data_IF_588919378811
#
_entry.id   IF_588919378811
#
_cell.length_a   1.000
_cell.length_b   1.000
_cell.length_c   1.000
_cell.angle_alpha   90.00
_cell.angle_beta   90.00
_cell.angle_gamma   90.00
#
_symmetry.space_group_name_H-M   'P 1'
#
loop_
_entity.id
_entity.type
_entity.pdbx_description
1 polymer ?
#
# COMPACT_ATOMS: atom_id res chain seq x y z
N UNK A 1 8.61 6.89 10.68
CA UNK A 1 7.48 6.36 10.34
C UNK A 1 6.36 6.83 10.78
N UNK A 2 5.12 6.78 10.31
CA UNK A 2 4.03 7.67 10.90
C UNK A 2 3.42 7.05 12.26
N UNK A 3 2.92 8.38 12.80
CA UNK A 3 1.90 8.19 14.33
C UNK A 3 1.25 7.08 14.21
N UNK A 4 0.22 7.35 13.34
CA UNK A 4 -0.36 6.35 13.23
C UNK A 4 -0.27 4.99 13.60
N UNK A 5 1.01 4.72 12.86
CA UNK A 5 1.53 2.87 12.87
C UNK A 5 2.04 3.14 13.97
N UNK A 6 2.51 4.34 14.77
CA UNK A 6 3.51 3.78 16.03
C UNK A 6 2.08 3.75 16.96
N UNK A 7 1.31 4.45 16.85
CA UNK A 7 0.16 4.15 17.68
C UNK A 7 -0.41 2.67 17.81
N UNK A 8 -0.38 2.31 16.57
CA UNK A 8 -1.04 0.58 16.23
C UNK A 8 -0.08 -0.08 17.31
N UNK A 9 1.27 0.09 16.90
CA UNK A 9 1.92 -0.80 17.84
C UNK A 9 2.46 -0.67 18.90
N UNK A 10 2.00 0.25 19.29
CA UNK A 10 1.74 0.84 21.18
C UNK A 10 0.36 -0.21 21.48
N UNK A 11 -0.53 0.14 20.81
CA UNK A 11 -1.93 -0.42 21.26
C UNK A 11 -1.70 -2.20 21.41
N UNK A 12 -1.47 -2.39 20.53
CA UNK A 12 -1.14 -3.97 20.46
C UNK A 12 -0.52 -4.80 21.43
N UNK A 13 1.01 -4.06 21.25
CA UNK A 13 1.75 -4.72 22.72
C UNK A 13 1.12 -4.06 24.00
N UNK A 14 0.78 -3.13 24.08
CA UNK A 14 -0.49 -2.66 25.18
C UNK A 14 -1.57 -4.54 26.07
N UNK A 15 -2.17 -4.15 25.04
CA UNK A 15 -3.23 -5.15 25.36
C UNK A 15 -2.46 -6.75 25.39
N UNK A 16 -1.45 -7.04 24.34
CA UNK A 16 -1.27 -7.93 24.75
C UNK A 16 -0.31 -8.10 26.41
N UNK A 17 0.82 -7.46 26.72
CA UNK A 17 0.95 -7.46 27.96
C UNK A 17 0.50 -7.52 29.22
N UNK A 18 -1.19 -6.84 29.10
CA UNK A 18 -2.03 -6.43 29.60
C UNK A 18 -2.96 -7.97 29.97
N UNK A 19 -2.76 -8.69 29.08
CA UNK A 19 -3.33 -10.17 28.69
C UNK A 19 -2.29 -10.84 29.70
N UNK A 20 -1.18 -10.62 29.14
CA UNK A 20 0.11 -11.76 29.53
C UNK A 20 -0.05 -11.35 31.51
N UNK A 21 -0.03 -10.33 31.10
CA UNK A 21 -0.37 -10.30 33.40
C UNK A 21 -1.28 -10.72 33.81
N UNK A 22 -2.67 -10.22 33.55
CA UNK A 22 -3.69 -10.46 34.36
C UNK A 22 -4.16 -12.07 33.70
N UNK A 23 -3.88 -12.24 32.99
CA UNK A 23 -4.07 -14.23 32.58
C UNK A 23 -2.88 -15.17 33.91
N UNK A 24 -1.65 -14.14 34.52
CA UNK A 24 -1.20 -14.88 35.38
C UNK A 24 -1.28 -14.64 37.10
N UNK A 25 -1.69 -13.32 37.33
CA UNK A 25 -2.12 -12.68 38.29
C UNK A 25 -0.95 -11.81 39.01
N UNK A 26 0.01 -11.61 38.13
CA UNK A 26 0.96 -10.69 38.44
C UNK A 26 0.69 -9.01 38.64
N UNK A 27 1.55 -8.92 40.29
CA UNK A 27 1.38 -7.15 40.38
C UNK A 27 2.42 -6.51 39.85
N UNK A 28 2.43 -5.51 39.31
CA UNK A 28 3.42 -4.76 38.34
C UNK A 28 4.75 -4.56 39.22
N UNK A 29 4.63 -4.44 40.66
CA UNK A 29 5.95 -4.96 41.50
C UNK A 29 6.83 -5.86 41.73
N UNK A 30 6.18 -7.14 41.37
CA UNK A 30 6.56 -8.19 40.91
C UNK A 30 7.20 -7.95 39.66
N UNK A 31 6.61 -7.49 38.83
CA UNK A 31 7.58 -7.78 37.10
C UNK A 31 8.55 -6.61 37.25
N UNK A 32 8.21 -5.53 37.83
CA UNK A 32 9.96 -4.37 37.88
C UNK A 32 9.21 -4.05 39.22
N UNK A 33 10.45 -4.28 40.74
CA UNK A 33 10.14 -3.55 41.56
C UNK A 33 11.02 -2.66 41.28
N UNK A 34 12.24 -2.17 40.97
CA UNK A 34 12.36 -0.78 41.01
C UNK A 34 11.85 0.52 39.98
N UNK A 35 10.94 -0.20 39.32
CA UNK A 35 9.76 1.22 38.36
C UNK A 35 8.58 0.03 37.70
N UNK A 36 8.16 0.19 38.71
CA UNK A 36 6.57 -0.58 38.62
C UNK A 36 5.70 0.69 37.75
N UNK A 37 5.90 1.70 37.89
CA UNK A 37 4.98 2.96 37.19
C UNK A 37 5.46 2.44 35.41
N UNK A 38 6.45 2.34 35.40
CA UNK A 38 6.92 1.68 33.81
C UNK A 38 5.83 0.96 33.57
N UNK A 39 5.82 -0.58 34.43
CA UNK A 39 4.92 -1.35 33.74
C UNK A 39 3.34 -1.16 33.35
N UNK A 40 3.07 -0.34 34.49
CA UNK A 40 1.74 0.17 34.39
C UNK A 40 1.41 1.61 33.50
N UNK A 41 2.45 2.25 32.89
CA UNK A 41 2.26 2.96 31.75
C UNK A 41 2.33 2.36 30.31
N UNK A 42 3.15 0.32 30.54
CA UNK A 42 3.12 0.29 28.93
C UNK A 42 1.77 -0.55 29.27
N UNK A 43 1.00 -1.01 30.57
CA UNK A 43 -0.42 -1.29 30.48
C UNK A 43 -1.64 -0.39 29.61
N UNK A 44 -1.41 0.74 30.04
CA UNK A 44 -2.13 1.85 29.72
C UNK A 44 -2.06 2.78 28.60
N UNK A 45 -1.05 1.84 27.55
CA UNK A 45 -0.79 2.53 26.29
C UNK A 45 -0.06 3.94 26.83
N UNK A 46 0.60 4.64 27.53
CA UNK A 46 0.75 5.75 27.55
C UNK A 46 2.56 6.29 27.37
N UNK A 47 2.58 6.75 25.73
CA UNK A 47 3.94 7.45 26.11
C UNK A 47 3.93 8.67 27.18
N UNK A 48 5.37 8.92 27.67
CA UNK A 48 5.69 9.72 28.20
C UNK A 48 7.32 10.34 27.64
N UNK A 49 7.80 11.71 28.17
CA UNK A 49 9.01 12.04 27.61
C UNK A 49 9.87 11.30 27.76
N UNK A 50 9.46 10.61 28.93
CA UNK A 50 11.15 9.48 29.85
C UNK A 50 10.73 7.98 29.07
N UNK A 51 9.81 7.83 28.32
CA UNK A 51 9.52 6.75 27.85
C UNK A 51 8.80 6.60 26.38
N UNK A 52 9.55 7.81 25.47
CA UNK A 52 8.67 7.54 24.12
C UNK A 52 8.42 6.82 23.36
N UNK A 53 8.98 5.11 23.87
CA UNK A 53 8.62 4.27 22.49
C UNK A 53 7.97 3.25 23.38
N UNK A 54 7.40 3.55 24.23
CA UNK A 54 6.39 2.36 24.99
C UNK A 54 7.47 1.50 25.69
N UNK A 55 7.67 0.75 24.77
CA UNK A 55 8.79 -0.18 25.29
C UNK A 55 9.71 0.20 25.32
N UNK A 56 11.05 -0.50 26.58
CA UNK A 56 12.08 -0.35 26.76
C UNK A 56 12.75 -2.07 26.23
N UNK A 57 13.86 -2.41 25.91
CA UNK A 57 14.48 -3.12 25.96
C UNK A 57 14.69 -3.91 27.53
N UNK A 58 14.86 -3.26 28.50
CA UNK A 58 14.98 -3.62 29.89
C UNK A 58 13.53 -4.13 30.20
N UNK A 59 12.57 -2.90 30.30
CA UNK A 59 11.07 -3.51 30.63
C UNK A 59 10.82 -5.01 29.76
N UNK A 60 11.12 -5.15 28.80
CA UNK A 60 11.02 -6.54 28.09
C UNK A 60 11.33 -7.56 28.39
N UNK A 61 12.95 -7.28 28.90
CA UNK A 61 13.48 -8.33 29.32
C UNK A 61 13.02 -9.10 30.70
N UNK A 62 12.59 -7.52 31.74
CA UNK A 62 12.17 -8.21 32.85
C UNK A 62 10.63 -8.61 32.84
N UNK A 63 9.75 -8.54 32.19
CA UNK A 63 8.62 -8.83 31.87
C UNK A 63 8.61 -10.45 31.69
N UNK A 64 9.89 -10.92 30.50
CA UNK A 64 10.17 -12.23 30.37
C UNK A 64 10.63 -12.84 31.35
N UNK A 65 11.82 -12.52 32.61
CA UNK A 65 12.24 -12.91 33.33
C UNK A 65 11.01 -13.61 34.12
N UNK A 66 10.27 -12.57 34.39
CA UNK A 66 9.19 -12.35 35.35
C UNK A 66 8.04 -14.17 35.16
N UNK A 67 7.44 -14.06 33.79
CA UNK A 67 6.82 -15.09 33.18
C UNK A 67 7.46 -16.38 32.58
N UNK A 68 8.36 -16.27 32.02
CA UNK A 68 8.99 -17.43 31.96
C UNK A 68 10.58 -18.31 32.53
N UNK A 69 10.97 -16.69 33.58
CA UNK A 69 11.65 -17.83 34.42
C UNK A 69 13.43 -17.13 33.36
N UNK A 70 14.54 -17.34 34.51
CA UNK A 70 16.16 -16.51 34.47
C UNK A 70 17.25 -17.51 33.73
N UNK A 71 16.29 -18.23 33.23
CA UNK A 71 17.41 -19.15 33.24
C UNK A 71 17.00 -20.34 31.06
N UNK A 72 16.46 -18.82 30.42
CA UNK A 72 16.14 -19.75 29.20
C UNK A 72 17.41 -19.43 28.16
N UNK A 73 17.55 -20.52 27.22
CA UNK A 73 18.77 -20.30 26.28
C UNK A 73 18.44 -18.82 25.48
N UNK A 74 19.37 -18.41 25.25
CA UNK A 74 19.63 -17.33 24.27
C UNK A 74 18.39 -16.91 23.08
N UNK A 75 18.27 -18.38 22.46
CA UNK A 75 17.22 -18.46 21.31
C UNK A 75 15.91 -18.68 21.87
N UNK A 76 16.01 -18.70 22.86
CA UNK A 76 14.18 -19.04 23.65
C UNK A 76 14.04 -17.56 24.29
N UNK A 77 15.27 -16.90 25.15
CA UNK A 77 14.40 -15.92 25.48
C UNK A 77 14.38 -14.88 24.24
N UNK A 78 15.20 -15.06 23.01
CA UNK A 78 14.65 -13.41 22.25
C UNK A 78 13.80 -13.97 21.45
N UNK A 79 12.86 -15.28 21.43
CA UNK A 79 11.71 -15.49 21.23
C UNK A 79 10.52 -15.12 21.66
N UNK A 80 10.34 -15.10 23.43
CA UNK A 80 10.07 -14.95 24.63
C UNK A 80 9.58 -13.07 24.11
N UNK A 81 11.18 -12.66 23.75
CA UNK A 81 11.28 -10.75 23.94
C UNK A 81 10.30 -10.57 22.64
N UNK A 82 10.44 -11.54 21.74
CA UNK A 82 9.58 -10.88 20.38
C UNK A 82 8.19 -11.60 20.45
N UNK A 83 7.76 -12.28 21.39
CA UNK A 83 6.20 -12.42 21.54
C UNK A 83 5.97 -10.88 21.99
N UNK A 84 6.66 -10.64 23.71
CA UNK A 84 6.33 -10.04 23.94
C UNK A 84 5.98 -8.69 23.75
N UNK A 85 7.14 -8.28 22.60
CA UNK A 85 6.96 -7.05 22.22
C UNK A 85 5.75 -7.16 20.73
N UNK A 86 6.08 -7.64 19.87
CA UNK A 86 5.15 -7.82 18.69
C UNK A 86 4.16 -9.36 18.51
N UNK A 87 4.18 -10.08 19.67
CA UNK A 87 3.45 -11.08 19.22
C UNK A 87 4.16 -12.55 18.80
N UNK A 88 3.41 -13.76 18.83
CA UNK A 88 3.41 -14.77 18.42
C UNK A 88 2.82 -14.81 16.85
N UNK A 89 3.48 -16.11 15.90
CA UNK A 89 2.64 -15.72 14.43
C UNK A 89 1.57 -15.92 13.95
N UNK A 90 0.76 -16.34 15.09
CA UNK A 90 -1.08 -15.89 15.22
C UNK A 90 -1.71 -14.65 15.49
N UNK A 91 -1.02 -14.13 16.54
CA UNK A 91 -1.23 -12.89 17.08
C UNK A 91 -1.04 -12.01 15.70
N UNK A 92 0.54 -12.21 15.35
CA UNK A 92 0.68 -11.47 13.84
C UNK A 92 0.01 -11.53 12.44
N UNK A 93 -0.38 -13.06 12.30
CA UNK A 93 -1.09 -13.30 10.79
C UNK A 93 -2.61 -12.16 11.65
N UNK A 94 -3.06 -12.58 12.60
CA UNK A 94 -4.50 -11.61 12.90
C UNK A 94 -4.20 -10.06 12.81
N UNK A 95 -2.95 -9.39 12.79
CA UNK A 95 -3.50 -7.93 12.77
C UNK A 95 -2.37 -7.55 11.18
N UNK A 96 -2.08 -8.69 10.63
CA UNK A 96 -1.24 -7.89 9.08
C UNK A 96 -1.44 -7.54 8.82
N UNK A 97 -3.06 -7.94 8.29
CA UNK A 97 -4.33 -6.89 7.35
C UNK A 97 -4.28 -5.91 7.61
N UNK A 98 -4.18 -5.35 8.81
CA UNK A 98 -4.68 -3.87 9.59
C UNK A 98 -3.48 -3.16 9.47
N UNK A 99 -2.56 -3.79 9.64
CA UNK A 99 -1.54 -3.03 9.53
C UNK A 99 -1.11 -2.43 8.13
N UNK A 100 -0.90 -3.60 6.97
CA UNK A 100 -0.71 -3.03 5.74
C UNK A 100 -1.49 -2.14 5.27
N UNK A 101 -2.77 -2.24 5.35
CA UNK A 101 -3.63 -0.94 5.05
C UNK A 101 -2.88 0.31 6.00
N UNK A 102 -2.94 0.44 7.33
CA UNK A 102 -2.01 1.21 7.50
C UNK A 102 -1.36 2.28 7.25
N UNK A 103 -0.20 0.93 6.84
CA UNK A 103 1.42 1.04 5.85
C UNK A 103 0.67 1.92 4.65
N UNK A 104 0.01 1.44 3.68
CA UNK A 104 -0.63 1.97 2.72
C UNK A 104 -1.22 3.58 2.36
N UNK A 105 -1.82 3.53 3.82
CA UNK A 105 -2.72 4.69 3.76
C UNK A 105 -1.76 6.11 4.26
N UNK A 106 -0.42 5.97 4.65
CA UNK A 106 0.37 6.83 5.36
C UNK A 106 1.91 6.95 4.95
N UNK A 107 1.64 5.55 3.49
CA UNK A 107 2.83 5.97 2.66
C UNK A 107 3.71 7.73 1.71
N UNK A 108 5.06 7.75 2.01
CA UNK A 108 5.33 9.63 1.31
C UNK A 108 5.11 9.22 -0.38
N UNK A 109 4.90 10.45 -0.82
CA UNK A 109 4.76 10.32 -2.01
C UNK A 109 5.53 9.65 -3.21
N UNK A 110 6.82 9.28 -2.42
CA UNK A 110 8.12 8.87 -3.31
C UNK A 110 7.24 7.18 -3.09
N UNK A 111 7.01 6.58 -1.85
CA UNK A 111 6.81 5.43 -1.61
C UNK A 111 5.49 5.01 -2.63
N UNK A 112 4.89 6.27 -2.55
CA UNK A 112 3.16 6.23 -3.02
C UNK A 112 3.27 5.41 -4.38
N UNK A 113 4.30 6.42 -5.20
CA UNK A 113 5.12 5.93 -6.54
C UNK A 113 5.26 4.11 -6.89
N UNK A 114 6.01 3.97 -5.91
CA UNK A 114 6.33 2.48 -6.08
C UNK A 114 5.05 1.50 -5.98
N UNK A 115 4.16 2.11 -5.08
CA UNK A 115 2.93 1.20 -4.92
C UNK A 115 1.90 1.19 -6.07
N UNK A 116 2.22 2.69 -6.47
CA UNK A 116 0.80 2.57 -7.38
C UNK A 116 1.75 2.19 -9.14
N UNK A 117 2.95 1.96 -9.08
CA UNK A 117 3.12 1.36 -10.25
C UNK A 117 3.14 -0.09 -10.66
N UNK A 118 2.82 -1.01 -8.98
CA UNK A 118 2.84 -2.37 -8.77
C UNK A 118 0.70 -2.26 -9.20
N UNK A 119 0.23 -1.25 -8.70
CA UNK A 119 -1.22 -1.01 -8.99
C UNK A 119 -1.92 -1.19 -10.10
N UNK A 120 -0.62 -0.95 -11.16
CA UNK A 120 -0.86 -0.35 -12.37
C UNK A 120 -0.87 -1.92 -13.78
N UNK A 121 -0.23 -3.01 -12.66
CA UNK A 121 -0.74 -4.65 -13.16
C UNK A 121 -2.25 -4.93 -13.23
N UNK A 122 -3.48 -3.99 -12.33
CA UNK A 122 -4.43 -4.43 -12.61
C UNK A 122 -5.39 -3.37 -13.60
N UNK A 123 -6.49 -4.42 -14.32
CA UNK A 123 -6.49 -3.87 -15.20
C UNK A 123 -7.26 -2.37 -15.58
N UNK A 124 -8.17 -2.79 -14.54
CA UNK A 124 -9.38 -1.44 -14.18
C UNK A 124 -8.46 0.19 -13.74
N UNK A 125 -8.02 -0.23 -13.10
CA UNK A 125 -6.95 0.82 -11.95
C UNK A 125 -6.20 1.70 -13.45
N UNK A 126 -5.27 0.60 -14.29
CA UNK A 126 -4.24 1.22 -15.39
C UNK A 126 -5.36 1.64 -16.53
N UNK A 127 -6.53 1.48 -16.59
CA UNK A 127 -7.41 1.54 -17.60
C UNK A 127 -7.82 3.25 -17.34
N UNK A 128 -8.06 3.26 -15.84
CA UNK A 128 -8.74 4.40 -15.39
C UNK A 128 -7.81 5.80 -15.37
N UNK A 129 -6.60 5.42 -14.81
CA UNK A 129 -5.05 6.61 -14.86
C UNK A 129 -4.96 6.37 -16.51
N UNK A 130 -4.89 5.95 -17.11
CA UNK A 130 -4.82 6.00 -18.59
C UNK A 130 -5.44 7.15 -18.65
N UNK A 131 -7.42 7.20 -18.52
CA UNK A 131 -8.08 7.86 -19.00
C UNK A 131 -7.78 9.41 -18.38
N UNK A 132 -7.94 9.25 -17.07
CA UNK A 132 -7.22 10.35 -16.29
C UNK A 132 -6.23 11.57 -16.69
N UNK A 133 -5.08 10.59 -17.02
CA UNK A 133 -4.21 11.52 -17.58
C UNK A 133 -4.30 12.07 -19.00
N UNK A 134 -5.20 11.24 -20.07
CA UNK A 134 -5.26 11.99 -21.16
C UNK A 134 -6.55 12.91 -21.18
N UNK A 135 -6.97 12.67 -20.33
CA UNK A 135 -8.37 13.98 -20.22
C UNK A 135 -7.42 14.96 -19.56
N UNK A 136 -6.04 14.77 -18.49
CA UNK A 136 -5.63 15.87 -18.24
C UNK A 136 -4.37 16.85 -19.51
N UNK A 137 -4.24 16.05 -20.65
CA UNK A 137 -3.09 16.28 -21.19
C UNK A 137 -4.75 17.01 -22.69
N UNK A 138 -5.50 17.08 -22.80
CA UNK A 138 -6.67 17.15 -24.12
C UNK A 138 -7.88 17.90 -23.45
N UNK A 139 -8.33 19.17 -23.40
CA UNK A 139 -9.33 19.62 -23.21
C UNK A 139 -10.49 19.03 -23.27
N UNK A 140 -11.16 18.15 -22.38
CA UNK A 140 -12.45 17.52 -21.88
C UNK A 140 -13.30 17.57 -22.98
N UNK A 141 -13.65 18.60 -23.93
CA UNK A 141 -15.26 19.26 -24.83
C UNK A 141 -15.21 17.68 -25.84
N UNK A 142 -14.18 17.19 -26.38
CA UNK A 142 -14.13 16.57 -27.60
C UNK A 142 -15.13 14.87 -27.38
N UNK A 143 -15.14 14.16 -26.16
CA UNK A 143 -15.15 13.20 -26.08
C UNK A 143 -16.80 12.66 -25.17
N UNK A 144 -17.54 14.08 -25.02
CA UNK A 144 -18.28 14.02 -24.19
C UNK A 144 -18.33 12.58 -22.60
N UNK A 145 -17.28 13.10 -22.11
CA UNK A 145 -16.95 12.28 -21.07
C UNK A 145 -16.92 13.19 -19.48
N UNK A 146 -18.23 12.55 -18.83
CA UNK A 146 -18.35 13.29 -17.13
C UNK A 146 -16.76 13.28 -16.42
N UNK A 147 -15.97 14.30 -16.23
CA UNK A 147 -14.95 14.96 -16.10
C UNK A 147 -15.17 14.70 -14.16
N UNK A 148 -16.32 15.01 -13.70
CA UNK A 148 -16.08 15.03 -12.23
C UNK A 148 -16.90 13.80 -11.79
N UNK A 149 -17.61 12.51 -13.03
CA UNK A 149 -17.57 11.55 -12.24
C UNK A 149 -16.78 10.74 -12.52
N UNK A 150 -15.73 10.60 -13.30
CA UNK A 150 -14.46 10.28 -13.16
C UNK A 150 -13.31 10.38 -11.99
N UNK A 151 -13.36 11.79 -11.34
CA UNK A 151 -12.80 11.99 -10.21
C UNK A 151 -12.80 11.74 -8.85
N UNK A 152 -13.96 12.21 -8.88
CA UNK A 152 -15.02 11.53 -7.32
C UNK A 152 -15.66 10.18 -6.92
N UNK A 153 -15.57 9.10 -8.10
CA UNK A 153 -16.11 7.90 -8.24
C UNK A 153 -15.42 7.14 -8.80
N UNK A 154 -14.51 7.11 -10.27
CA UNK A 154 -14.40 5.74 -10.78
C UNK A 154 -12.77 5.90 -10.36
N UNK A 155 -12.02 6.94 -10.02
CA UNK A 155 -10.58 6.57 -9.63
C UNK A 155 -10.64 6.47 -8.42
N UNK A 156 -11.08 6.48 -7.45
CA UNK A 156 -11.54 6.38 -6.23
C UNK A 156 -11.68 4.77 -6.09
N UNK A 157 -12.42 4.20 -6.89
CA UNK A 157 -13.42 2.72 -6.26
C UNK A 157 -11.91 2.29 -7.62
N UNK A 158 -11.78 2.63 -8.69
CA UNK A 158 -10.49 1.26 -9.45
C UNK A 158 -9.60 0.94 -8.52
N UNK A 159 -9.07 2.69 -8.17
CA UNK A 159 -8.05 2.30 -6.63
C UNK A 159 -8.14 1.38 -5.72
N UNK A 160 -9.09 1.71 -5.13
CA UNK A 160 -9.34 0.51 -3.70
C UNK A 160 -9.50 -0.55 -4.05
N UNK A 161 -10.29 -1.36 -5.41
CA UNK A 161 -10.30 -2.33 -5.26
C UNK A 161 -8.94 -3.54 -5.64
N UNK A 162 -7.81 -2.46 -6.58
CA UNK A 162 -6.64 -2.73 -6.98
C UNK A 162 -5.68 -2.78 -5.78
N UNK A 163 -5.84 -2.08 -4.75
CA UNK A 163 -5.07 -1.69 -3.40
C UNK A 163 -5.79 -3.28 -2.25
N UNK A 164 -7.09 -3.64 -2.22
CA UNK A 164 -7.86 -4.90 -1.72
C UNK A 164 -7.10 -6.25 -2.34
N UNK A 165 -7.05 -6.20 -3.53
CA UNK A 165 -6.49 -7.19 -4.42
C UNK A 165 -5.02 -7.87 -3.56
N UNK A 166 -3.99 -6.62 -3.78
CA UNK A 166 -2.80 -7.00 -4.38
C UNK A 166 -2.43 -7.00 -3.15
N UNK A 167 -3.18 -6.44 -1.48
CA UNK A 167 -2.39 -6.53 -0.10
C UNK A 167 -3.24 -7.92 -0.30
N UNK A 168 -4.28 -8.28 -0.66
CA UNK A 168 -4.76 -9.77 0.26
C UNK A 168 -3.71 -10.72 -0.43
N UNK A 169 -3.22 -10.66 -1.84
CA UNK A 169 -2.17 -11.22 -2.47
C UNK A 169 -0.87 -11.72 -2.03
N UNK A 170 -0.22 -10.25 -1.52
CA UNK A 170 1.15 -10.22 -0.97
C UNK A 170 1.05 -10.34 0.72
N UNK A 171 -0.17 -10.90 1.34
CA UNK A 171 -0.45 -10.72 2.59
C UNK A 171 0.42 -12.13 3.00
N UNK A 172 0.44 -12.88 2.83
CA UNK A 172 1.51 -14.33 3.21
C UNK A 172 3.00 -13.91 2.95
N UNK A 173 3.06 -13.62 2.03
CA UNK A 173 4.31 -13.18 2.05
C UNK A 173 5.43 -12.14 2.75
N UNK A 174 4.37 -11.09 2.83
CA UNK A 174 4.51 -10.00 4.07
C UNK A 174 4.52 -10.36 5.01
N UNK A 175 3.65 -10.96 5.61
CA UNK A 175 3.62 -11.73 7.17
C UNK A 175 4.92 -12.79 7.35
N UNK A 176 5.21 -13.51 6.25
CA UNK A 176 6.73 -14.42 6.42
C UNK A 176 7.80 -13.87 6.56
N UNK A 177 7.85 -12.65 6.00
CA UNK A 177 9.07 -11.41 5.69
C UNK A 177 8.94 -10.86 6.98
N UNK A 178 7.90 -10.57 7.82
CA UNK A 178 7.90 -9.73 8.50
C UNK A 178 8.34 -10.38 9.95
N UNK A 179 8.08 -12.02 9.67
CA UNK A 179 8.45 -12.89 11.16
C UNK A 179 9.79 -12.92 10.62
N UNK A 180 10.05 -13.36 10.04
CA UNK A 180 11.68 -13.54 9.79
C UNK A 180 12.47 -11.99 9.86
N UNK A 181 12.38 -10.97 9.72
CA UNK A 181 12.70 -9.60 9.67
C UNK A 181 12.76 -9.44 11.70
N UNK A 182 11.63 -9.67 12.27
CA UNK A 182 11.77 -9.36 13.64
C UNK A 182 12.53 -10.60 14.33
N UNK A 183 12.70 -11.98 13.89
CA UNK A 183 13.22 -12.94 13.97
C UNK A 183 14.91 -12.88 14.06
N UNK A 184 15.08 -11.93 12.98
CA UNK A 184 16.67 -11.46 12.50
C UNK A 184 17.32 -10.65 13.97
N UNK A 185 19.10 -11.03 13.24
CA UNK A 185 19.63 -9.68 13.86
C UNK A 185 20.33 -9.16 13.06
N UNK A 186 20.59 -7.72 13.67
CA UNK A 186 21.74 -6.85 12.86
C UNK A 186 22.97 -6.81 13.53
N UNK A 187 23.89 -7.00 13.21
CA UNK A 187 24.98 -7.16 13.39
C UNK A 187 25.40 -5.29 13.39
N UNK A 188 25.99 -4.83 14.93
CA UNK A 188 25.63 -3.26 14.81
C UNK A 188 27.54 -3.22 15.57
N UNK A 189 28.36 -2.65 14.68
CA UNK A 189 29.93 -2.47 14.98
C UNK A 189 29.74 -1.41 16.20
N UNK A 190 29.64 -1.30 17.48
CA UNK A 190 30.30 -0.75 18.69
C UNK A 190 31.22 -0.83 18.66
N UNK A 191 31.91 0.50 19.76
CA UNK A 191 32.84 0.16 20.71
C UNK A 191 33.36 -0.16 21.83
N UNK A 192 33.83 -1.46 21.89
CA UNK A 192 33.94 -1.95 23.45
C UNK A 192 35.18 -1.94 24.07
N UNK A 193 35.81 -1.13 24.81
CA UNK A 193 36.95 -0.22 25.16
C UNK A 193 37.75 0.33 24.25
N UNK A 194 37.25 0.89 22.91
CA UNK A 194 38.14 1.78 21.93
C UNK A 194 38.72 0.75 21.24
N UNK A 195 37.73 -0.65 20.84
CA UNK A 195 37.69 -1.58 19.76
C UNK A 195 36.65 -1.77 19.19
N UNK A 196 36.69 -1.65 17.82
CA UNK A 196 35.65 -1.49 17.27
C UNK A 196 35.05 -3.25 17.21
N UNK A 197 34.06 -3.80 17.56
CA UNK A 197 33.56 -5.08 17.67
C UNK A 197 31.90 -4.74 17.38
N UNK A 198 31.67 -6.05 16.54
CA UNK A 198 30.21 -6.23 15.99
C UNK A 198 29.24 -7.06 16.98
N UNK A 199 28.68 -6.32 17.79
CA UNK A 199 27.94 -6.64 18.73
C UNK A 199 26.15 -7.64 17.71
N UNK A 200 25.87 -8.62 17.90
CA UNK A 200 24.65 -8.94 17.50
C UNK A 200 23.61 -8.12 18.19
N UNK A 201 22.75 -7.47 17.84
CA UNK A 201 21.56 -6.75 18.68
C UNK A 201 20.55 -7.46 17.32
N UNK A 202 19.86 -7.97 17.97
CA UNK A 202 18.18 -8.42 17.83
C UNK A 202 17.13 -6.93 17.08
N UNK A 203 16.44 -7.41 16.64
CA UNK A 203 15.27 -6.16 16.65
C UNK A 203 14.61 -6.30 17.91
N UNK A 204 14.31 -4.89 17.99
CA UNK A 204 13.43 -4.82 19.22
C UNK A 204 12.43 -3.47 19.03
N UNK A 205 11.79 -3.33 19.76
CA UNK A 205 10.66 -2.43 20.20
C UNK A 205 11.09 -1.24 19.68
N UNK A 206 11.69 -0.79 20.42
CA UNK A 206 12.35 0.73 20.14
C UNK A 206 13.44 1.10 19.13
N UNK A 207 13.69 0.39 18.17
CA UNK A 207 14.51 0.01 17.38
C UNK A 207 13.90 0.33 16.12
N UNK A 208 12.43 -0.06 16.42
CA UNK A 208 11.90 0.04 15.12
C UNK A 208 10.79 0.98 15.06
N UNK A 209 10.38 1.63 16.31
CA UNK A 209 9.59 2.47 16.46
C UNK A 209 9.43 3.86 15.48
N UNK A 210 10.74 4.17 15.51
CA UNK A 210 10.92 5.34 14.24
C UNK A 210 11.62 5.40 13.11
N UNK A 211 11.91 3.76 12.85
CA UNK A 211 12.51 3.68 11.49
C UNK A 211 11.59 3.33 10.25
N UNK A 212 11.36 3.42 9.36
CA UNK A 212 11.08 2.81 8.27
C UNK A 212 10.98 1.81 7.61
N UNK A 213 11.93 1.16 8.63
CA UNK A 213 12.38 -0.63 8.10
C UNK A 213 11.03 -0.99 7.87
N UNK A 214 10.10 -1.09 8.49
CA UNK A 214 8.73 -2.02 8.04
C UNK A 214 7.94 -1.46 6.99
N UNK A 215 7.96 -0.12 6.79
CA UNK A 215 7.45 0.44 5.51
C UNK A 215 8.05 0.02 4.30
N UNK A 216 9.72 -0.27 4.37
CA UNK A 216 10.42 -0.69 3.59
C UNK A 216 10.69 -2.32 3.34
N UNK A 217 10.43 -2.88 4.67
CA UNK A 217 10.20 -4.46 4.04
C UNK A 217 8.76 -4.80 3.48
N UNK A 218 8.04 -3.99 3.61
CA UNK A 218 6.66 -3.82 2.77
C UNK A 218 6.30 -3.45 1.40
N UNK A 219 7.80 -2.56 1.10
CA UNK A 219 7.61 -1.88 -0.15
C UNK A 219 8.74 -2.87 -1.03
N UNK A 220 9.72 -3.81 -0.09
CA UNK A 220 10.50 -4.71 -1.21
C UNK A 220 9.65 -5.83 -1.58
N UNK A 221 8.21 -6.69 -0.49
CA UNK A 221 7.80 -7.23 -1.16
C UNK A 221 6.80 -6.91 -1.82
N UNK A 222 5.56 -6.03 -1.76
CA UNK A 222 5.37 -5.49 -3.01
C UNK A 222 6.31 -5.30 -4.32
N UNK A 223 7.08 -4.81 -4.34
CA UNK A 223 8.80 -4.62 -6.00
C UNK A 223 8.38 -6.00 -6.19
N UNK A 224 9.06 -7.05 -5.25
CA UNK A 224 8.70 -8.73 -5.54
C UNK A 224 7.77 -8.83 -6.58
N UNK A 225 6.49 -8.41 -5.87
CA UNK A 225 5.25 -8.87 -6.47
C UNK A 225 4.65 -8.18 -8.08
N UNK A 226 5.71 -7.02 -8.26
CA UNK A 226 5.65 -6.53 -9.84
C UNK A 226 6.03 -7.29 -10.67
N UNK A 227 4.93 -7.14 -11.98
CA UNK A 227 5.16 -7.91 -13.12
C UNK A 227 6.20 -7.04 -13.71
N UNK A 228 6.76 -7.53 -14.45
CA UNK A 228 7.88 -7.24 -15.81
C UNK A 228 6.73 -6.05 -16.72
N UNK A 229 6.65 -5.29 -17.44
CA UNK A 229 5.78 -4.62 -18.45
C UNK A 229 5.13 -5.70 -19.06
N UNK A 230 6.08 -6.25 -20.16
CA UNK A 230 5.70 -7.02 -20.97
C UNK A 230 4.47 -7.85 -20.45
N UNK A 231 4.82 -8.38 -19.28
CA UNK A 231 3.92 -9.60 -18.65
C UNK A 231 2.17 -8.99 -18.00
N UNK A 232 2.25 -7.77 -17.48
CA UNK A 232 1.71 -6.81 -17.40
C UNK A 232 0.35 -6.73 -17.86
N UNK A 233 -0.69 -7.15 -17.70
CA UNK A 233 -1.90 -6.93 -18.56
C UNK A 233 -2.59 -5.62 -18.56
N UNK A 234 -2.62 -5.14 -17.23
CA UNK A 234 -3.43 -3.79 -16.81
C UNK A 234 -2.17 -2.56 -17.33
N UNK A 235 -0.72 -2.83 -17.76
CA UNK A 235 0.23 -1.86 -18.60
C UNK A 235 0.29 -1.87 -19.92
N UNK A 236 0.25 -3.12 -20.19
CA UNK A 236 -0.59 -3.24 -21.82
C UNK A 236 -1.76 -2.58 -21.94
N UNK A 237 -2.93 -2.73 -21.54
CA UNK A 237 -3.90 -1.62 -21.64
C UNK A 237 -3.62 -0.25 -21.29
N UNK A 238 -3.26 0.06 -20.35
CA UNK A 238 -3.03 1.37 -20.04
C UNK A 238 -2.05 1.89 -21.32
N UNK A 239 -0.78 1.14 -22.19
CA UNK A 239 -0.46 1.52 -23.01
C UNK A 239 -1.53 1.39 -24.37
N UNK A 240 -2.24 0.93 -24.33
CA UNK A 240 -3.09 0.93 -26.13
C UNK A 240 -3.92 1.89 -26.07
N UNK A 241 -4.81 2.26 -24.64
CA UNK A 241 -5.68 3.55 -24.73
C UNK A 241 -5.04 4.59 -24.54
N UNK A 242 -3.44 5.09 -23.74
CA UNK A 242 -2.64 5.94 -24.41
C UNK A 242 -2.42 6.25 -25.80
N UNK A 243 -1.87 5.37 -26.84
CA UNK A 243 -1.66 4.69 -28.16
C UNK A 243 -2.88 5.48 -29.36
N UNK A 244 -4.01 5.20 -28.26
CA UNK A 244 -4.94 4.59 -29.34
C UNK A 244 -5.37 6.46 -29.29
N UNK A 245 -5.60 6.95 -28.16
CA UNK A 245 -6.10 8.44 -28.53
C UNK A 245 -5.01 9.45 -28.49
N UNK A 246 -3.92 9.58 -28.56
CA UNK A 246 -2.90 9.86 -29.52
C UNK A 246 -2.95 9.71 -31.36
N UNK A 247 -3.53 8.78 -31.48
CA UNK A 247 -3.75 8.21 -32.81
C UNK A 247 -5.06 8.96 -33.19
N UNK A 248 -6.14 9.06 -32.33
CA UNK A 248 -7.31 9.78 -32.63
C UNK A 248 -6.92 11.47 -32.38
N UNK A 249 -5.93 11.63 -31.89
CA UNK A 249 -5.69 13.15 -31.97
C UNK A 249 -4.68 13.99 -33.27
N UNK A 250 -4.17 12.86 -33.55
CA UNK A 250 -3.34 13.04 -34.42
C UNK A 250 -4.23 12.57 -36.51
N UNK A 251 -5.29 11.70 -36.47
CA UNK A 251 -6.59 11.94 -37.18
C UNK A 251 -7.39 13.36 -37.37
N UNK A 252 -7.32 13.82 -36.21
CA UNK A 252 -8.26 15.02 -35.76
C UNK A 252 -7.80 16.21 -36.30
N UNK A 253 -6.50 16.04 -35.51
CA UNK A 253 -5.18 17.25 -36.12
C UNK A 253 -5.38 17.36 -37.78
N UNK A 254 -5.26 16.58 -38.39
CA UNK A 254 -5.38 16.33 -39.84
C UNK A 254 -6.30 16.70 -40.33
N UNK A 255 -7.39 16.35 -39.63
CA UNK A 255 -8.83 16.73 -40.43
C UNK A 255 -8.82 18.41 -40.15
N UNK A 256 -8.45 18.59 -38.94
CA UNK A 256 -9.25 20.30 -38.36
C UNK A 256 -7.45 20.87 -39.64
N UNK A 257 -6.86 20.67 -39.63
CA UNK A 257 -5.63 21.00 -40.95
C UNK A 257 -6.23 21.44 -42.38
N UNK A 258 -6.89 20.04 -42.35
CA UNK A 258 -7.07 19.54 -44.13
C UNK A 258 -8.53 20.88 -43.83
N UNK A 259 -9.22 20.72 -43.38
CA UNK A 259 -11.00 21.53 -43.89
C UNK A 259 -10.41 23.06 -43.58
N UNK A 260 -9.67 23.34 -43.19
CA UNK A 260 -9.45 24.83 -42.76
C UNK A 260 -8.09 25.14 -43.72
N UNK A 261 -7.68 24.44 -44.49
CA UNK A 261 -6.26 25.11 -45.59
C UNK A 261 -6.58 24.63 -46.77
N UNK A 262 -7.44 23.25 -46.80
CA UNK A 262 -7.59 22.64 -48.44
C UNK A 262 -9.26 22.53 -49.32
N UNK A 263 -10.16 22.50 -47.99
CA UNK A 263 -11.44 22.69 -48.18
C UNK A 263 -11.65 23.76 -49.29
N UNK A 264 -10.91 24.52 -49.80
CA UNK A 264 -11.85 25.35 -50.83
C UNK A 264 -11.18 24.58 -52.43
N UNK A 265 -10.36 24.12 -52.02
CA UNK A 265 -9.48 23.38 -53.28
C UNK A 265 -10.27 21.88 -53.89
N UNK A 266 -11.20 21.75 -53.82
CA UNK A 266 -11.62 20.25 -55.22
C UNK A 266 -12.68 19.48 -54.65
N UNK A 267 -12.72 19.06 -55.73
CA UNK A 267 -14.16 18.17 -55.50
C UNK A 267 -12.91 16.59 -56.05
N UNK A 268 -12.25 16.00 -55.20
CA UNK A 268 -11.50 14.66 -55.76
C UNK A 268 -12.93 13.19 -54.78
N UNK A 269 -13.22 12.76 -56.06
CA UNK A 269 -13.74 11.49 -55.22
C UNK A 269 -12.94 10.35 -54.12
N UNK A 270 -11.71 10.04 -54.48
CA UNK A 270 -10.70 9.03 -54.18
C UNK A 270 -10.96 9.94 -53.00
N UNK A 271 -10.07 10.87 -52.69
CA UNK A 271 -10.03 11.81 -51.76
C UNK A 271 -11.67 11.42 -50.70
N UNK A 272 -12.49 12.30 -51.29
CA UNK A 272 -13.69 11.92 -50.20
C UNK A 272 -14.01 10.95 -49.99
N UNK A 273 -13.64 9.57 -50.63
CA UNK A 273 -13.55 7.83 -50.19
C UNK A 273 -12.98 7.32 -49.05
N UNK A 274 -11.33 8.65 -48.75
CA UNK A 274 -10.71 8.21 -47.61
C UNK A 274 -10.83 8.96 -46.66
N UNK A 275 -11.72 10.37 -46.75
CA UNK A 275 -12.02 11.45 -45.67
C UNK A 275 -13.76 10.50 -45.23
N UNK A 276 -14.28 9.70 -45.55
CA UNK A 276 -15.67 8.79 -44.99
C UNK A 276 -15.18 7.94 -44.99
N UNK A 277 -13.65 7.25 -44.94
CA UNK A 277 -12.76 5.88 -44.60
C UNK A 277 -12.57 6.62 -43.03
N UNK A 278 -12.07 7.59 -43.04
CA UNK A 278 -11.02 8.33 -41.93
C UNK A 278 -12.29 8.59 -40.94
N UNK A 279 -13.33 9.13 -41.56
CA UNK A 279 -14.46 9.33 -40.35
C UNK A 279 -15.16 8.37 -39.98
N UNK A 280 -15.10 6.98 -40.49
CA UNK A 280 -15.47 5.79 -40.56
C UNK A 280 -14.56 5.31 -38.98
N UNK A 281 -13.60 5.14 -39.15
CA UNK A 281 -12.48 5.24 -38.59
C UNK A 281 -12.37 6.00 -36.72
N UNK A 282 -12.72 7.22 -36.86
CA UNK A 282 -12.81 8.16 -35.84
C UNK A 282 -14.44 7.75 -35.03
N UNK A 283 -15.60 7.61 -35.96
CA UNK A 283 -16.51 7.23 -35.50
C UNK A 283 -16.15 5.70 -34.71
N UNK A 284 -15.74 4.49 -35.33
CA UNK A 284 -15.59 3.42 -34.87
C UNK A 284 -14.94 3.58 -33.32
N UNK A 285 -13.68 4.71 -33.34
CA UNK A 285 -12.69 4.27 -31.78
C UNK A 285 -14.21 5.37 -30.85
N UNK A 286 -14.53 6.67 -31.54
CA UNK A 286 -15.40 7.20 -30.30
C UNK A 286 -16.88 5.99 -29.84
N UNK A 287 -17.23 5.05 -31.09
CA UNK A 287 -18.55 4.03 -30.64
C UNK A 287 -17.69 3.12 -29.52
N UNK A 288 -16.30 2.50 -29.70
CA UNK A 288 -15.82 1.70 -29.10
C UNK A 288 -15.27 2.44 -27.17
N UNK A 289 -14.87 3.33 -27.58
CA UNK A 289 -14.40 3.97 -26.34
C UNK A 289 -15.83 4.94 -25.54
N UNK A 290 -16.99 5.02 -26.10
CA UNK A 290 -18.66 4.47 -25.63
C UNK A 290 -18.83 3.67 -24.74
N UNK A 291 -18.65 2.43 -25.37
CA UNK A 291 -19.23 0.65 -25.26
C UNK A 291 -18.39 0.73 -23.72
N UNK A 292 -16.73 1.20 -23.54
CA UNK A 292 -16.26 0.96 -22.39
C UNK A 292 -17.20 1.83 -21.49
N UNK A 293 -16.96 2.73 -21.66
CA UNK A 293 -17.69 4.06 -20.68
C UNK A 293 -19.26 2.96 -20.19
N UNK A 294 -19.86 3.01 -21.24
CA UNK A 294 -21.20 2.56 -20.53
C UNK A 294 -21.36 1.11 -19.85
N UNK A 295 -20.22 0.36 -20.49
CA UNK A 295 -19.67 -1.35 -19.76
C UNK A 295 -19.44 -0.25 -18.05
N UNK A 296 -18.29 0.53 -17.67
CA UNK A 296 -17.84 0.86 -16.75
C UNK A 296 -19.48 1.60 -15.71
N UNK A 297 -19.87 2.65 -16.12
CA UNK A 297 -21.24 2.95 -15.63
C UNK A 297 -22.42 2.04 -15.29
N UNK A 298 -22.40 0.82 -16.02
CA UNK A 298 -23.36 -0.25 -15.52
C UNK A 298 -22.74 -1.20 -14.28
N UNK A 299 -21.38 -1.16 -14.51
CA UNK A 299 -20.79 -1.93 -13.20
C UNK A 299 -20.45 -0.95 -12.12
N UNK A 300 -20.37 0.37 -12.64
CA UNK A 300 -20.56 0.77 -10.88
C UNK A 300 -22.04 1.21 -10.61
N UNK A 301 -23.10 1.45 -11.21
CA UNK A 301 -24.34 1.00 -11.15
C UNK A 301 -24.81 -0.35 -9.95
N UNK A 302 -24.16 -1.23 -10.55
CA UNK A 302 -24.31 -2.12 -9.85
C UNK A 302 -23.57 -2.64 -8.35
N UNK A 303 -22.55 -2.27 -8.20
CA UNK A 303 -21.66 -1.75 -7.15
C UNK A 303 -21.96 -0.93 -6.34
N UNK A 304 -22.47 -0.04 -6.42
CA UNK A 304 -23.18 1.39 -5.64
C UNK A 304 -24.34 0.38 -5.00
N UNK A 305 -25.39 -0.25 -5.60
CA UNK A 305 -26.47 -1.13 -4.92
C UNK A 305 -25.94 -2.06 -4.26
N UNK A 306 -24.70 -2.68 -4.13
CA UNK A 306 -24.39 -3.80 -3.56
C UNK A 306 -23.55 -3.50 -2.13
N UNK A 307 -22.63 -2.37 -2.50
CA UNK A 307 -22.57 -1.07 -1.27
C UNK A 307 -23.60 -0.55 -0.21
N UNK A 308 -24.55 0.25 -1.18
CA UNK A 308 -26.36 0.11 -0.25
C UNK A 308 -26.58 -1.41 0.30
N UNK A 309 -26.76 -2.22 0.05
CA UNK A 309 -27.26 -3.61 0.93
C UNK A 309 -26.20 -4.24 1.46
N UNK A 310 -24.88 -3.94 1.61
CA UNK A 310 -24.17 -4.31 2.39
C UNK A 310 -23.06 -5.05 2.18
N UNK A 311 -23.38 -5.70 0.80
CA UNK A 311 -22.76 -7.13 0.60
C UNK A 311 -21.22 -6.55 0.10
N UNK A 312 -20.77 -5.54 -0.08
CA UNK A 312 -19.21 -5.10 0.01
C UNK A 312 -19.34 -4.09 0.71
#
# INVERSE_FOLDING_TARGET
MNEELQEFFCLKASERIEKMINSRGFSFFKIYPENSNIISWIVSGRRTKRNPYLLTDTAVQRINETLNGQRLSDVESKYQCRVISWGDDEEIGDYIPEMMRLIVKNLTDEQQSIFDETLMDDIYFAETIAYTEILNEHNSHFLDVDMEQLYTEDVPISRHLAEKELLETIEEDFQNEFIKFLDSSKYVRTKVNGKDEYVNKGITFKNQFGCDDIVNLFLKVVREHKLPIEESIGHRVYSIVKKDVSQLDSLIERELVYDTVYSPYREDKIFKTELEFQHGIIKAGQDYIKSLYDTHKHRNETWNKLREEGEI
#
